data_IF_758099819427
#
_entry.id   IF_758099819427
#
_cell.length_a   1.000
_cell.length_b   1.000
_cell.length_c   1.000
_cell.angle_alpha   90.00
_cell.angle_beta   90.00
_cell.angle_gamma   90.00
#
_symmetry.space_group_name_H-M   'P 1'
#
loop_
_entity.id
_entity.type
_entity.pdbx_description
1 polymer ?
#
# COMPACT_ATOMS: atom_id res chain seq x y z
N UNK A 1 -60.41 -5.62 59.53
CA UNK A 1 -61.44 -4.80 59.57
C UNK A 1 -62.13 -4.40 58.02
N UNK A 2 -62.70 -5.90 57.77
CA UNK A 2 -64.24 -6.19 57.48
C UNK A 2 -64.55 -5.15 56.52
N UNK A 3 -65.08 -5.58 55.39
CA UNK A 3 -66.67 -5.17 54.83
C UNK A 3 -66.45 -5.44 53.16
N UNK A 4 -66.72 -6.88 52.64
CA UNK A 4 -68.52 -6.65 52.76
C UNK A 4 -68.39 -6.59 50.77
N UNK A 5 -69.16 -7.22 49.97
CA UNK A 5 -70.29 -7.98 49.84
C UNK A 5 -70.61 -8.30 48.44
N UNK A 6 -70.54 -9.33 47.20
CA UNK A 6 -71.61 -9.58 46.12
C UNK A 6 -71.87 -8.81 45.48
N UNK A 7 -71.46 -10.03 44.01
CA UNK A 7 -72.72 -10.06 42.82
C UNK A 7 -72.42 -9.39 41.49
N UNK A 8 -72.55 -10.48 40.32
CA UNK A 8 -73.15 -11.03 39.26
C UNK A 8 -72.89 -10.63 38.04
N UNK A 9 -72.87 -11.40 37.34
CA UNK A 9 -73.24 -11.91 35.73
C UNK A 9 -72.86 -10.98 34.95
N UNK A 10 -72.15 -11.14 33.78
CA UNK A 10 -72.01 -11.72 32.54
C UNK A 10 -73.14 -11.49 30.98
N UNK A 11 -72.63 -11.34 30.14
CA UNK A 11 -73.17 -10.94 28.83
C UNK A 11 -73.38 -10.66 28.09
N UNK A 12 -73.16 -10.26 26.87
CA UNK A 12 -73.44 -10.06 25.30
C UNK A 12 -73.62 -8.76 24.99
N UNK A 13 -72.92 -7.69 24.04
CA UNK A 13 -73.53 -7.56 22.09
C UNK A 13 -72.64 -7.20 21.80
N UNK A 14 -72.08 -7.88 20.64
CA UNK A 14 -71.29 -7.55 19.19
C UNK A 14 -72.41 -6.46 18.99
N UNK A 15 -71.33 -5.49 18.26
CA UNK A 15 -72.26 -4.92 16.87
C UNK A 15 -70.91 -3.79 16.41
N UNK A 16 -70.76 -4.86 14.85
CA UNK A 16 -69.67 -4.42 13.87
C UNK A 16 -70.37 -2.87 13.64
N UNK A 17 -69.23 -2.26 13.70
CA UNK A 17 -69.57 -0.86 12.74
C UNK A 17 -68.02 -0.56 12.53
N UNK A 18 -67.31 -0.79 11.15
CA UNK A 18 -66.23 -0.43 10.37
C UNK A 18 -66.20 1.61 10.49
N UNK A 19 -64.95 1.86 10.89
CA UNK A 19 -65.05 3.16 11.31
C UNK A 19 -63.51 3.50 11.61
N UNK A 20 -62.60 4.14 10.47
CA UNK A 20 -61.40 4.19 10.53
C UNK A 20 -61.15 5.01 11.45
N UNK A 21 -60.41 5.07 12.52
CA UNK A 21 -59.51 6.09 13.46
C UNK A 21 -58.03 5.65 13.55
N UNK A 22 -57.25 6.58 12.51
CA UNK A 22 -55.95 6.58 11.72
C UNK A 22 -55.61 6.78 13.73
N UNK A 23 -54.39 5.97 14.03
CA UNK A 23 -53.80 5.79 15.23
C UNK A 23 -52.72 6.62 14.93
N UNK A 24 -52.52 7.77 14.83
CA UNK A 24 -51.02 8.71 14.55
C UNK A 24 -50.25 7.78 15.18
N UNK A 25 -49.43 6.95 15.08
CA UNK A 25 -48.35 6.89 15.72
C UNK A 25 -47.32 7.85 16.17
N UNK A 26 -46.87 8.50 16.90
CA UNK A 26 -46.22 9.30 17.53
C UNK A 26 -44.93 8.90 17.80
N UNK A 27 -44.44 7.42 17.28
CA UNK A 27 -43.48 7.21 18.19
C UNK A 27 -42.84 5.95 17.36
N UNK A 28 -42.50 6.55 16.02
CA UNK A 28 -41.86 5.91 15.09
C UNK A 28 -40.33 6.97 14.50
N UNK A 29 -39.85 7.87 15.32
CA UNK A 29 -38.86 8.54 14.95
C UNK A 29 -37.68 8.42 15.29
N UNK A 30 -36.97 7.43 15.90
CA UNK A 30 -36.03 7.21 15.88
C UNK A 30 -35.58 5.24 16.17
N UNK A 31 -36.23 5.76 14.51
CA UNK A 31 -34.80 4.40 13.98
C UNK A 31 -34.02 5.43 13.27
N UNK A 32 -33.02 5.85 13.93
CA UNK A 32 -32.05 6.88 13.62
C UNK A 32 -30.98 6.25 13.05
N UNK A 33 -30.73 7.29 11.61
CA UNK A 33 -29.34 6.72 10.89
C UNK A 33 -28.31 6.85 11.69
N UNK A 34 -27.49 6.45 11.57
CA UNK A 34 -25.81 6.75 12.38
C UNK A 34 -25.74 8.36 11.54
N UNK A 35 -25.66 8.23 10.40
CA UNK A 35 -25.50 9.21 9.65
C UNK A 35 -25.54 11.02 10.36
N UNK A 36 -24.87 11.66 10.29
CA UNK A 36 -24.89 13.36 10.40
C UNK A 36 -25.96 14.13 9.69
N UNK A 37 -27.13 15.14 10.32
CA UNK A 37 -28.01 15.59 8.92
C UNK A 37 -27.79 15.97 8.02
N UNK A 38 -27.95 16.09 6.96
CA UNK A 38 -27.99 15.57 5.42
C UNK A 38 -27.31 17.23 5.00
N UNK A 39 -28.65 18.13 6.01
CA UNK A 39 -28.36 19.82 5.39
C UNK A 39 -27.19 19.99 5.97
N UNK A 40 -26.59 19.99 7.14
CA UNK A 40 -25.11 20.02 7.92
C UNK A 40 -23.99 19.40 7.26
N UNK A 41 -24.02 18.55 6.69
CA UNK A 41 -22.86 17.79 6.17
C UNK A 41 -22.98 18.11 4.54
N UNK A 42 -24.17 18.64 3.66
CA UNK A 42 -23.66 19.20 1.99
C UNK A 42 -22.29 19.67 2.00
N UNK A 43 -22.15 19.18 0.19
CA UNK A 43 -22.06 18.72 -0.10
C UNK A 43 -21.91 16.66 -0.03
N UNK A 44 -21.40 16.55 1.11
CA UNK A 44 -20.90 15.18 1.43
C UNK A 44 -22.13 14.31 1.66
N UNK A 45 -22.03 13.34 1.22
CA UNK A 45 -22.88 12.35 1.64
C UNK A 45 -22.42 11.04 2.72
N UNK A 46 -23.25 11.12 3.52
CA UNK A 46 -23.14 9.99 4.84
C UNK A 46 -23.33 8.35 4.40
N UNK A 47 -22.75 7.37 4.21
CA UNK A 47 -23.13 6.35 4.17
C UNK A 47 -22.85 5.29 5.46
N UNK A 48 -23.87 4.36 5.39
CA UNK A 48 -23.00 2.97 6.44
C UNK A 48 -22.57 1.89 5.54
N UNK A 49 -21.43 1.76 5.61
CA UNK A 49 -21.10 0.47 4.53
C UNK A 49 -21.13 -0.52 5.44
N UNK A 50 -21.44 -1.29 6.28
CA UNK A 50 -22.11 -2.43 7.51
C UNK A 50 -22.18 -1.59 8.16
N UNK A 51 -23.55 -2.25 7.96
CA UNK A 51 -24.57 -2.11 9.32
C UNK A 51 -24.52 -3.19 10.40
N UNK A 52 -23.44 -3.98 10.52
CA UNK A 52 -23.06 -4.87 11.48
C UNK A 52 -22.05 -4.51 12.85
N UNK A 53 -21.19 -4.09 12.11
CA UNK A 53 -19.66 -3.06 12.55
C UNK A 53 -20.16 -1.29 12.82
N UNK A 54 -21.19 -1.11 11.87
CA UNK A 54 -21.25 0.32 12.21
C UNK A 54 -20.15 1.26 11.70
N UNK A 55 -19.48 0.54 10.07
CA UNK A 55 -18.84 1.40 9.46
C UNK A 55 -19.47 2.63 8.61
N UNK A 56 -19.40 3.80 9.23
CA UNK A 56 -19.37 4.97 8.26
C UNK A 56 -18.54 5.46 7.13
N UNK A 57 -19.22 5.58 6.26
CA UNK A 57 -18.36 6.37 5.28
C UNK A 57 -18.77 7.99 4.88
N UNK A 58 -17.72 9.20 4.87
CA UNK A 58 -18.15 10.27 4.40
C UNK A 58 -17.41 10.76 2.70
N UNK A 59 -18.23 10.66 1.99
CA UNK A 59 -18.05 10.98 0.45
C UNK A 59 -18.13 12.31 0.24
N UNK A 60 -16.90 12.79 0.60
CA UNK A 60 -17.02 14.17 -0.20
C UNK A 60 -16.25 14.99 -1.15
N UNK A 61 -16.20 13.87 -2.28
CA UNK A 61 -15.96 14.45 -3.94
C UNK A 61 -16.75 15.62 -4.43
N UNK A 62 -17.65 15.91 -3.53
CA UNK A 62 -18.31 16.85 -4.62
C UNK A 62 -18.11 18.43 -3.68
N UNK A 63 -17.01 18.43 -2.54
CA UNK A 63 -16.74 19.87 -2.45
C UNK A 63 -15.96 20.82 -2.65
N UNK A 64 -16.02 21.83 -3.16
CA UNK A 64 -15.78 23.07 -3.74
C UNK A 64 -14.61 23.55 -3.63
N UNK A 65 -14.52 23.68 -2.08
CA UNK A 65 -13.06 24.69 -1.61
C UNK A 65 -13.34 24.09 -0.31
N UNK A 66 -11.62 24.13 0.25
CA UNK A 66 -11.36 23.49 1.26
C UNK A 66 -11.82 24.22 2.34
N UNK A 67 -12.54 25.60 2.35
CA UNK A 67 -13.24 26.11 3.67
C UNK A 67 -14.06 25.33 3.89
N UNK A 68 -15.27 25.26 2.66
CA UNK A 68 -16.21 24.37 2.48
C UNK A 68 -16.08 23.11 3.50
N UNK A 69 -15.38 22.14 3.02
CA UNK A 69 -14.86 21.11 3.76
C UNK A 69 -14.53 20.95 5.40
N UNK A 70 -13.78 22.33 5.69
CA UNK A 70 -13.71 22.52 7.11
C UNK A 70 -15.00 22.62 7.75
N UNK A 71 -15.93 23.77 6.95
CA UNK A 71 -16.79 24.20 7.73
C UNK A 71 -17.80 23.08 7.83
N UNK A 72 -17.89 21.87 7.29
CA UNK A 72 -19.11 20.60 7.35
C UNK A 72 -18.17 19.60 8.92
N UNK A 73 -16.61 19.67 8.46
CA UNK A 73 -16.14 18.93 9.94
C UNK A 73 -15.76 19.32 11.04
N UNK A 74 -16.19 20.71 10.58
CA UNK A 74 -16.48 22.13 12.52
C UNK A 74 -17.84 21.69 13.06
N UNK A 75 -18.72 20.70 12.14
CA UNK A 75 -19.97 20.69 13.05
C UNK A 75 -20.26 19.74 13.96
N UNK A 76 -21.02 19.87 15.10
CA UNK A 76 -21.38 18.53 16.00
C UNK A 76 -21.91 17.68 15.47
N UNK A 77 -21.08 16.39 14.92
CA UNK A 77 -21.60 15.34 14.78
C UNK A 77 -22.17 14.49 16.23
N UNK A 78 -23.10 13.38 16.06
CA UNK A 78 -23.26 12.63 17.25
C UNK A 78 -22.01 11.61 17.50
N UNK A 79 -20.69 11.25 16.71
CA UNK A 79 -19.71 10.47 16.81
C UNK A 79 -18.49 11.49 16.11
N UNK A 80 -17.28 11.12 16.67
CA UNK A 80 -16.09 11.63 15.95
C UNK A 80 -15.43 10.69 14.99
N UNK A 81 -15.75 9.31 15.28
CA UNK A 81 -14.90 8.51 14.47
C UNK A 81 -15.58 8.25 13.68
N UNK A 82 -15.15 7.96 12.14
CA UNK A 82 -15.40 7.04 11.05
C UNK A 82 -14.79 6.17 10.62
N UNK A 83 -15.39 5.33 9.70
CA UNK A 83 -14.29 4.23 8.92
C UNK A 83 -13.97 5.08 7.75
N UNK A 84 -14.39 5.82 6.74
CA UNK A 84 -13.52 6.07 5.95
C UNK A 84 -14.10 7.58 5.26
N UNK A 85 -13.11 8.24 4.91
CA UNK A 85 -13.35 9.31 4.33
C UNK A 85 -12.91 9.44 2.36
N UNK A 86 -13.09 10.01 1.85
CA UNK A 86 -13.92 9.34 0.20
C UNK A 86 -13.97 11.15 -0.53
N UNK A 87 -12.92 11.30 -0.74
CA UNK A 87 -12.52 12.32 -1.93
C UNK A 87 -12.07 12.11 -3.48
N UNK A 88 -12.93 11.58 -4.18
CA UNK A 88 -12.78 11.14 -5.84
C UNK A 88 -13.26 12.09 -6.60
N UNK A 89 -12.29 12.18 -7.77
CA UNK A 89 -12.51 13.23 -8.85
C UNK A 89 -13.07 14.52 -8.83
N UNK A 90 -12.41 14.81 -7.22
CA UNK A 90 -12.08 16.17 -7.26
C UNK A 90 -11.18 16.94 -7.11
N UNK A 91 -11.39 18.30 -8.60
CA UNK A 91 -10.89 18.65 -9.43
C UNK A 91 -10.53 20.13 -8.23
N UNK A 92 -11.21 20.43 -7.58
CA UNK A 92 -11.10 21.84 -6.89
C UNK A 92 -10.31 21.76 -5.25
N UNK A 93 -10.04 20.86 -4.52
CA UNK A 93 -9.28 20.83 -3.43
C UNK A 93 -7.73 20.30 -4.06
N UNK A 94 -7.38 21.21 -3.94
CA UNK A 94 -5.97 21.65 -4.30
C UNK A 94 -4.80 21.20 -2.98
N UNK A 95 -5.73 21.36 -2.01
CA UNK A 95 -4.33 21.25 -0.57
C UNK A 95 -5.33 20.31 0.37
N UNK A 96 -4.71 19.55 1.09
CA UNK A 96 -5.68 19.23 2.56
C UNK A 96 -4.89 19.82 3.49
N UNK A 97 -5.91 21.09 4.46
CA UNK A 97 -4.71 21.73 5.12
C UNK A 97 -5.33 21.44 6.74
N UNK A 98 -4.52 21.80 7.77
CA UNK A 98 -4.32 21.60 8.86
C UNK A 98 -5.67 22.15 9.22
N UNK A 99 -6.85 21.14 10.18
CA UNK A 99 -8.19 21.19 10.46
C UNK A 99 -9.20 21.10 9.52
N UNK A 100 -9.04 21.20 8.38
CA UNK A 100 -10.05 20.77 7.30
C UNK A 100 -11.17 19.18 7.65
N UNK A 101 -10.31 18.68 8.31
CA UNK A 101 -11.19 17.68 8.71
C UNK A 101 -11.71 17.84 10.34
N UNK A 102 -11.25 19.30 10.92
CA UNK A 102 -11.98 19.34 12.58
C UNK A 102 -11.25 18.38 13.53
N UNK A 103 -12.19 17.72 14.48
CA UNK A 103 -11.64 17.39 15.23
C UNK A 103 -12.60 15.55 14.90
N UNK A 104 -12.79 15.24 13.24
CA UNK A 104 -12.85 13.76 13.23
C UNK A 104 -11.83 13.04 13.05
N UNK A 105 -12.20 11.95 13.19
CA UNK A 105 -11.10 11.04 12.72
C UNK A 105 -11.62 9.97 12.06
N UNK A 106 -10.62 9.62 11.30
CA UNK A 106 -10.71 8.24 9.98
C UNK A 106 -10.11 6.96 10.09
N UNK A 107 -10.72 6.05 9.95
CA UNK A 107 -9.60 4.54 10.04
C UNK A 107 -9.07 4.70 8.03
N UNK A 108 -9.54 5.16 7.57
CA UNK A 108 -9.29 5.19 6.17
C UNK A 108 -9.29 5.95 5.72
N UNK A 109 -8.62 6.81 4.51
CA UNK A 109 -9.09 8.08 3.59
C UNK A 109 -8.61 7.76 2.41
N UNK A 110 -9.21 7.66 1.59
CA UNK A 110 -9.38 7.59 0.57
C UNK A 110 -9.36 9.05 -0.66
N UNK A 111 -8.43 9.57 -1.40
CA UNK A 111 -8.15 10.89 -2.23
C UNK A 111 -7.67 10.05 -3.31
N UNK A 112 -8.28 10.36 -4.60
CA UNK A 112 -8.32 9.63 -5.83
C UNK A 112 -8.98 10.81 -7.10
N UNK A 113 -8.00 10.54 -8.06
CA UNK A 113 -8.40 10.98 -9.41
C UNK A 113 -8.82 12.30 -9.71
N UNK A 114 -7.78 13.18 -9.16
CA UNK A 114 -7.97 14.62 -8.61
C UNK A 114 -6.84 15.54 -8.77
N UNK A 115 -7.31 16.64 -8.57
CA UNK A 115 -6.07 18.14 -8.40
C UNK A 115 -5.31 18.33 -7.33
N UNK A 116 -5.54 17.23 -6.63
CA UNK A 116 -4.48 17.57 -5.31
C UNK A 116 -2.94 17.35 -5.08
N UNK A 117 -2.63 18.54 -4.88
CA UNK A 117 -0.89 18.66 -4.83
C UNK A 117 -0.27 18.84 -3.71
N UNK A 118 -0.91 19.43 -2.34
CA UNK A 118 -0.18 19.43 -1.04
C UNK A 118 -1.01 19.10 -0.05
N UNK A 119 -0.54 17.89 0.65
CA UNK A 119 -1.06 17.67 2.27
C UNK A 119 -0.13 18.39 3.49
N UNK A 120 -0.96 19.47 3.74
CA UNK A 120 -0.45 20.24 4.82
C UNK A 120 0.27 19.42 5.86
N UNK A 121 1.34 19.70 6.49
CA UNK A 121 1.73 19.56 8.01
C UNK A 121 0.57 19.66 8.97
N UNK A 122 0.61 18.53 9.68
CA UNK A 122 -0.35 18.17 10.86
C UNK A 122 -2.00 17.89 10.14
N UNK A 123 -2.55 18.13 8.78
CA UNK A 123 -3.51 17.74 8.01
C UNK A 123 -4.19 16.55 8.70
N UNK A 124 -3.95 15.59 8.92
CA UNK A 124 -4.42 14.71 9.73
C UNK A 124 -3.95 14.29 10.92
N UNK A 125 -4.00 15.39 11.93
CA UNK A 125 -3.79 15.17 13.22
C UNK A 125 -4.50 14.46 14.29
N UNK A 126 -5.68 14.85 14.01
CA UNK A 126 -7.01 13.91 14.65
C UNK A 126 -6.78 12.30 14.34
N UNK A 127 -6.67 11.99 13.09
CA UNK A 127 -6.50 10.78 12.75
C UNK A 127 -5.01 10.40 13.07
N UNK A 128 -4.09 10.75 13.48
CA UNK A 128 -3.04 9.98 13.82
C UNK A 128 -3.08 8.85 15.05
N UNK A 129 -3.94 8.64 15.86
CA UNK A 129 -4.94 7.57 16.59
C UNK A 129 -5.45 6.52 16.08
N UNK A 130 -5.65 6.53 14.56
CA UNK A 130 -6.93 6.15 14.00
C UNK A 130 -6.89 5.23 12.57
N UNK A 131 -6.09 6.25 11.96
CA UNK A 131 -5.89 5.94 10.32
C UNK A 131 -5.12 4.53 10.40
N UNK A 132 -5.66 3.84 9.70
CA UNK A 132 -5.24 2.33 9.38
C UNK A 132 -4.52 2.36 7.45
N UNK A 133 -5.57 3.26 7.04
CA UNK A 133 -4.99 3.07 5.81
C UNK A 133 -5.06 4.34 5.01
N UNK A 134 -3.99 5.11 4.18
CA UNK A 134 -4.02 5.96 3.50
C UNK A 134 -3.61 6.37 1.86
N UNK A 135 -4.75 6.36 1.20
CA UNK A 135 -4.68 6.30 0.23
C UNK A 135 -5.24 7.82 -0.85
N UNK A 136 -3.64 8.07 -1.06
CA UNK A 136 -3.86 9.37 -2.25
C UNK A 136 -2.87 8.89 -3.67
N UNK A 137 -3.86 8.73 -4.65
CA UNK A 137 -3.23 8.08 -5.57
C UNK A 137 -3.98 8.97 -7.15
N UNK A 138 -3.02 8.55 -7.66
CA UNK A 138 -3.37 9.52 -9.11
C UNK A 138 -3.60 11.11 -8.99
N UNK A 139 -3.25 11.50 -8.61
CA UNK A 139 -3.31 12.97 -8.27
C UNK A 139 -1.88 13.78 -8.42
N UNK A 140 -2.19 15.24 -7.90
CA UNK A 140 -0.88 15.94 -8.90
C UNK A 140 -0.32 16.28 -7.27
N UNK A 141 -0.13 15.26 -6.51
CA UNK A 141 0.49 15.39 -5.15
C UNK A 141 2.25 15.90 -5.09
N UNK A 142 2.50 16.80 -5.12
CA UNK A 142 3.92 17.10 -4.88
C UNK A 142 4.72 17.67 -3.50
N UNK A 143 3.83 17.44 -2.78
CA UNK A 143 4.43 17.57 -1.47
C UNK A 143 3.13 16.46 0.22
N UNK A 144 4.43 15.94 0.21
CA UNK A 144 3.74 14.84 1.54
C UNK A 144 4.34 14.79 2.54
N UNK A 145 3.97 15.35 3.96
CA UNK A 145 4.91 15.39 5.26
C UNK A 145 5.59 14.21 5.35
N UNK A 146 6.20 13.97 5.27
CA UNK A 146 7.06 12.12 5.26
C UNK A 146 7.34 12.09 6.66
N UNK A 147 7.70 12.69 7.45
CA UNK A 147 8.46 12.99 8.95
C UNK A 147 6.89 12.79 9.81
N UNK A 148 5.21 13.19 9.69
CA UNK A 148 4.78 12.97 10.46
C UNK A 148 4.25 11.13 10.67
N UNK A 149 4.97 10.48 9.68
CA UNK A 149 4.65 9.35 9.74
C UNK A 149 4.75 8.29 11.02
N UNK A 150 5.98 8.85 11.57
CA UNK A 150 6.34 8.82 13.56
C UNK A 150 5.48 8.69 14.54
N UNK A 151 4.27 9.85 13.76
CA UNK A 151 3.32 10.22 14.52
C UNK A 151 1.77 9.56 14.39
N UNK A 152 1.96 8.72 13.57
CA UNK A 152 0.39 7.69 13.26
C UNK A 152 0.82 6.48 14.40
N UNK A 153 -0.34 6.00 15.08
CA UNK A 153 0.26 4.95 15.92
C UNK A 153 -0.46 3.73 15.33
N UNK A 154 -1.11 3.88 14.27
CA UNK A 154 -1.95 2.71 13.48
C UNK A 154 -2.04 2.58 12.10
N UNK A 155 -1.11 3.14 11.15
CA UNK A 155 -1.15 3.36 9.67
C UNK A 155 -0.18 1.96 9.24
N UNK A 156 -0.69 1.34 8.91
CA UNK A 156 -0.34 -0.32 8.12
C UNK A 156 0.29 0.23 6.78
N UNK A 157 -1.11 0.79 5.47
CA UNK A 157 -0.50 0.88 4.45
C UNK A 157 -0.98 2.83 4.38
N UNK A 158 0.44 2.71 3.22
CA UNK A 158 0.72 3.96 2.58
C UNK A 158 0.65 3.88 1.20
N UNK A 159 -0.42 4.57 0.54
CA UNK A 159 -0.09 4.34 -0.95
C UNK A 159 -0.04 6.03 -1.63
N UNK A 160 0.89 6.52 -2.16
CA UNK A 160 0.95 7.37 -2.58
C UNK A 160 1.29 7.59 -4.23
N UNK A 161 1.07 6.00 -4.99
CA UNK A 161 1.36 6.08 -5.90
C UNK A 161 0.47 7.20 -7.35
N UNK A 162 1.84 7.18 -8.39
CA UNK A 162 1.46 7.79 -9.86
C UNK A 162 0.94 9.54 -9.36
N UNK A 163 1.72 10.14 -8.37
CA UNK A 163 1.45 11.28 -8.37
C UNK A 163 2.98 12.27 -8.81
N UNK A 164 3.51 13.44 -7.70
CA UNK A 164 4.56 14.28 -8.88
C UNK A 164 5.34 14.84 -6.94
N UNK A 165 5.31 13.32 -6.66
CA UNK A 165 6.56 13.25 -5.41
C UNK A 165 8.14 13.40 -5.96
N UNK A 166 9.22 14.70 -5.11
CA UNK A 166 10.33 14.53 -5.77
C UNK A 166 11.16 14.53 -4.89
N UNK A 167 12.68 14.07 -4.69
CA UNK A 167 13.61 14.25 -3.97
C UNK A 167 13.59 13.21 -3.35
N UNK A 168 14.44 12.64 -2.40
CA UNK A 168 14.34 11.68 -1.22
C UNK A 168 13.39 11.83 0.40
N UNK A 169 12.72 11.00 -0.02
CA UNK A 169 11.69 11.23 1.58
C UNK A 169 12.81 9.97 2.52
N UNK A 170 12.46 10.53 3.75
CA UNK A 170 12.79 10.25 4.86
C UNK A 170 11.77 9.72 5.79
N UNK A 171 11.58 7.77 6.07
CA UNK A 171 10.56 7.78 6.31
C UNK A 171 11.03 6.96 7.75
N UNK A 172 10.35 7.10 8.79
CA UNK A 172 10.00 6.95 10.09
C UNK A 172 8.76 5.81 10.57
N UNK A 173 8.54 4.92 10.45
CA UNK A 173 7.32 4.43 11.18
C UNK A 173 7.29 3.21 12.23
N UNK A 174 6.68 3.14 13.18
CA UNK A 174 6.79 1.92 13.71
C UNK A 174 5.49 0.72 13.72
N UNK A 175 4.64 1.12 12.11
CA UNK A 175 3.42 0.41 12.22
C UNK A 175 3.19 0.01 10.85
N UNK A 176 3.81 0.80 9.95
CA UNK A 176 3.58 0.77 8.14
C UNK A 176 3.91 -0.29 7.53
N UNK A 177 3.38 -1.31 7.24
CA UNK A 177 3.32 -2.66 6.64
C UNK A 177 3.46 -2.30 4.78
N UNK A 178 2.96 -1.80 4.36
CA UNK A 178 3.12 -1.45 3.05
C UNK A 178 3.50 0.25 2.80
N UNK A 179 4.39 0.18 1.56
CA UNK A 179 4.66 1.16 1.16
C UNK A 179 4.75 1.70 -0.30
N UNK A 180 3.50 2.07 -0.92
CA UNK A 180 3.59 2.47 -2.16
C UNK A 180 4.01 4.04 -2.72
N UNK A 181 4.77 4.04 -3.38
CA UNK A 181 5.42 5.43 -3.80
C UNK A 181 5.45 5.52 -5.83
N UNK A 182 5.40 4.03 -6.21
CA UNK A 182 5.50 3.91 -7.75
C UNK A 182 4.97 4.67 -8.16
N UNK A 183 5.14 5.40 -9.86
CA UNK A 183 4.99 6.85 -10.30
C UNK A 183 5.77 7.64 -10.07
N UNK A 184 6.21 8.08 -9.31
CA UNK A 184 6.44 9.22 -8.56
C UNK A 184 8.36 9.71 -9.28
N UNK A 185 8.21 11.01 -9.42
CA UNK A 185 9.94 11.30 -9.77
C UNK A 185 10.53 11.38 -8.32
N UNK A 186 10.55 10.59 -7.68
CA UNK A 186 11.48 10.26 -6.67
C UNK A 186 13.03 9.35 -6.74
N UNK A 187 14.01 10.06 -6.51
CA UNK A 187 15.34 10.07 -6.90
C UNK A 187 16.17 9.20 -6.27
N UNK A 188 15.91 9.36 -4.79
CA UNK A 188 16.43 8.11 -4.02
C UNK A 188 15.28 7.71 -2.09
N UNK A 189 15.63 7.00 -1.54
CA UNK A 189 14.85 7.21 -0.91
C UNK A 189 15.92 6.40 0.74
N UNK A 190 15.16 7.44 2.16
CA UNK A 190 15.61 7.18 3.41
C UNK A 190 15.21 6.38 4.03
N UNK A 191 15.44 5.20 4.17
CA UNK A 191 14.49 4.13 5.08
C UNK A 191 14.99 4.01 6.75
N UNK A 192 14.49 4.69 7.60
CA UNK A 192 15.23 4.55 8.80
C UNK A 192 14.76 3.56 10.21
N UNK A 193 13.52 3.75 10.32
CA UNK A 193 12.52 2.84 11.48
C UNK A 193 11.96 2.06 10.95
N UNK A 194 11.43 1.53 10.06
CA UNK A 194 10.13 0.62 9.58
C UNK A 194 10.05 -0.88 9.68
N UNK A 195 10.30 -0.95 11.46
CA UNK A 195 10.56 -2.32 11.99
C UNK A 195 8.99 -3.44 11.15
N UNK A 196 7.89 -3.22 10.92
CA UNK A 196 7.05 -3.67 10.44
C UNK A 196 7.09 -3.69 9.01
N UNK A 197 7.44 -3.44 8.32
CA UNK A 197 7.39 -3.07 6.59
C UNK A 197 7.77 -4.41 6.48
N UNK A 198 6.61 -5.03 5.25
CA UNK A 198 6.48 -6.03 4.43
C UNK A 198 6.73 -5.93 3.22
N UNK A 199 6.30 -4.73 2.10
CA UNK A 199 6.50 -4.55 1.30
C UNK A 199 6.80 -3.03 0.46
N UNK A 200 7.39 -2.76 -0.28
CA UNK A 200 7.94 -1.90 -0.43
C UNK A 200 8.00 -1.69 -2.24
N UNK A 201 6.87 -0.45 -3.06
CA UNK A 201 7.05 -0.34 -4.16
C UNK A 201 7.47 0.82 -4.50
N UNK A 202 8.39 0.91 -5.33
CA UNK A 202 9.70 2.20 -5.82
C UNK A 202 9.17 1.73 -7.37
N UNK A 203 8.97 1.04 -8.21
CA UNK A 203 8.67 0.80 -9.11
C UNK A 203 8.19 2.29 -10.25
N UNK A 204 9.27 2.16 -11.42
CA UNK A 204 9.43 3.88 -11.65
C UNK A 204 9.28 5.08 -11.42
N UNK A 205 9.95 4.79 -10.52
CA UNK A 205 10.39 6.35 -9.31
C UNK A 205 11.28 7.00 -9.84
N UNK A 206 12.27 6.80 -10.97
CA UNK A 206 13.55 7.11 -11.39
C UNK A 206 14.98 7.25 -10.48
N UNK A 207 14.47 6.51 -10.17
CA UNK A 207 15.96 6.16 -8.87
C UNK A 207 17.13 5.55 -9.54
N UNK A 208 18.30 6.04 -9.90
CA UNK A 208 19.21 5.43 -9.93
C UNK A 208 20.60 5.08 -9.25
N UNK A 209 20.50 5.29 -8.01
CA UNK A 209 21.27 4.99 -7.10
C UNK A 209 20.68 4.52 -5.69
N UNK A 210 21.19 3.49 -5.13
CA UNK A 210 20.47 3.44 -3.57
C UNK A 210 22.02 3.10 -2.96
N UNK A 211 21.48 3.38 -1.51
CA UNK A 211 22.85 3.18 -0.96
C UNK A 211 22.81 2.24 -0.29
N UNK A 212 24.43 1.92 0.01
CA UNK A 212 24.47 0.99 0.67
C UNK A 212 23.87 0.67 1.88
N UNK A 213 23.21 -0.79 2.28
CA UNK A 213 22.46 -0.78 3.75
C UNK A 213 20.66 -0.29 3.48
N UNK A 214 19.99 0.77 2.55
CA UNK A 214 19.01 0.97 2.42
C UNK A 214 17.76 0.26 2.71
N UNK A 215 18.03 -0.86 2.50
CA UNK A 215 16.75 -1.95 3.17
C UNK A 215 17.05 -2.83 4.56
N UNK A 216 18.45 -2.38 5.41
CA UNK A 216 19.36 -3.55 6.01
C UNK A 216 18.67 -3.39 7.30
N UNK A 217 17.57 -2.64 8.08
CA UNK A 217 16.52 -2.05 9.00
C UNK A 217 15.89 -2.70 9.11
N UNK A 218 15.09 -3.66 7.76
CA UNK A 218 14.05 -3.30 7.67
C UNK A 218 13.67 -5.30 7.59
N UNK A 219 13.68 -5.95 8.87
CA UNK A 219 13.25 -6.96 9.60
C UNK A 219 12.59 -8.24 9.22
N UNK A 220 11.37 -7.46 8.42
CA UNK A 220 9.95 -8.18 8.13
C UNK A 220 9.63 -7.95 6.74
N UNK A 221 11.06 -7.38 5.77
CA UNK A 221 10.54 -7.17 4.64
C UNK A 221 10.65 -8.31 3.21
N UNK A 222 9.51 -8.71 2.84
CA UNK A 222 9.76 -9.87 2.28
C UNK A 222 9.64 -9.34 0.52
N UNK A 223 9.11 -7.83 0.20
CA UNK A 223 8.69 -7.81 -1.38
C UNK A 223 9.48 -6.26 -1.75
N UNK A 224 10.37 -6.60 -2.57
CA UNK A 224 11.25 -5.37 -3.07
C UNK A 224 10.73 -4.84 -4.74
N UNK A 225 9.95 -4.31 -4.96
CA UNK A 225 10.00 -3.42 -6.48
C UNK A 225 10.71 -2.15 -6.77
N UNK A 226 11.81 -2.28 -7.61
CA UNK A 226 11.90 -2.15 -8.04
C UNK A 226 12.32 -1.60 -9.62
N UNK A 227 11.74 -2.36 -10.13
CA UNK A 227 11.39 -2.59 -11.50
C UNK A 227 11.14 -1.12 -12.47
N UNK A 228 11.40 -0.98 -13.56
CA UNK A 228 11.14 -0.03 -14.43
C UNK A 228 12.01 1.39 -13.80
N UNK A 229 13.05 1.31 -13.23
CA UNK A 229 14.13 2.43 -13.00
C UNK A 229 15.46 2.42 -13.38
N UNK A 230 16.45 3.48 -13.15
CA UNK A 230 17.34 3.32 -13.98
C UNK A 230 18.66 3.10 -13.43
N UNK A 231 18.45 1.99 -12.81
CA UNK A 231 20.00 1.28 -11.79
C UNK A 231 20.33 0.54 -12.57
N UNK A 232 22.14 0.62 -11.93
CA UNK A 232 23.28 0.66 -13.13
C UNK A 232 24.15 -0.25 -12.47
N UNK A 233 23.97 -0.16 -11.27
CA UNK A 233 24.94 -1.43 -10.38
C UNK A 233 24.57 -1.44 -8.89
N UNK A 234 24.03 -2.52 -8.27
CA UNK A 234 24.07 -2.73 -7.31
C UNK A 234 25.12 -3.01 -6.24
N UNK A 235 25.25 -2.26 -5.68
CA UNK A 235 26.24 -2.36 -4.54
C UNK A 235 26.49 -3.37 -3.13
N UNK A 236 27.54 -4.01 -2.62
CA UNK A 236 27.50 -4.50 -1.47
C UNK A 236 26.73 -4.20 -0.29
N UNK A 237 26.07 -5.22 0.46
CA UNK A 237 25.25 -4.55 1.33
C UNK A 237 24.19 -3.96 0.72
N UNK A 238 23.37 -3.34 -0.54
CA UNK A 238 22.12 -2.84 -0.65
C UNK A 238 20.66 -3.64 -0.47
N UNK A 239 21.05 -5.18 -0.31
CA UNK A 239 19.77 -5.72 -0.53
C UNK A 239 20.18 -6.68 0.95
N UNK A 240 19.39 -6.47 2.23
CA UNK A 240 19.77 -7.20 3.12
C UNK A 240 18.68 -7.43 3.73
N UNK A 241 18.17 -8.98 3.49
CA UNK A 241 16.23 -9.59 4.40
C UNK A 241 16.72 -10.73 5.32
N UNK A 242 15.88 -10.73 6.10
CA UNK A 242 15.75 -11.53 7.25
C UNK A 242 15.03 -12.82 7.50
N UNK A 243 13.99 -12.62 6.47
CA UNK A 243 12.68 -13.33 6.06
C UNK A 243 13.10 -14.47 5.23
N UNK A 244 12.05 -14.98 4.56
CA UNK A 244 11.75 -16.29 3.82
C UNK A 244 10.90 -16.17 2.78
N UNK A 245 11.47 -16.54 1.67
CA UNK A 245 10.31 -16.50 0.50
C UNK A 245 10.23 -14.89 -0.14
N UNK A 246 11.81 -14.44 -0.31
CA UNK A 246 11.19 -13.12 -1.07
C UNK A 246 11.57 -13.14 -1.98
N UNK A 247 10.98 -11.78 -2.85
CA UNK A 247 10.43 -11.57 -4.09
C UNK A 247 11.30 -10.27 -4.21
N UNK A 248 12.34 -9.75 -5.04
CA UNK A 248 13.40 -8.87 -5.32
C UNK A 248 12.74 -8.75 -7.05
N UNK A 249 12.20 -7.31 -7.42
CA UNK A 249 11.74 -7.01 -8.67
C UNK A 249 12.71 -5.81 -9.07
N UNK A 250 14.04 -6.67 -9.91
CA UNK A 250 14.77 -5.24 -10.62
C UNK A 250 15.03 -5.46 -12.15
N UNK A 251 13.89 -5.90 -13.00
CA UNK A 251 13.73 -5.82 -13.99
C UNK A 251 13.36 -4.70 -14.74
N UNK A 252 14.11 -4.42 -16.53
CA UNK A 252 13.58 -3.61 -17.11
C UNK A 252 14.13 -2.33 -15.81
N UNK A 253 15.68 -2.23 -15.58
CA UNK A 253 16.79 -1.37 -15.20
C UNK A 253 18.12 -1.66 -16.31
N UNK A 254 19.37 -0.65 -16.07
CA UNK A 254 20.36 -0.44 -16.73
C UNK A 254 21.31 -1.28 -15.99
N UNK A 255 20.91 -2.40 -14.85
CA UNK A 255 22.08 -3.22 -14.18
C UNK A 255 22.97 -3.44 -15.39
N UNK A 256 24.27 -3.51 -14.90
CA UNK A 256 25.63 -3.61 -15.53
C UNK A 256 26.12 -4.64 -14.71
N UNK A 257 26.09 -4.58 -13.61
CA UNK A 257 26.69 -5.22 -12.78
C UNK A 257 26.17 -5.37 -11.06
N UNK A 258 25.80 -6.68 -10.82
CA UNK A 258 25.58 -6.90 -9.19
C UNK A 258 26.88 -7.33 -8.29
N UNK A 259 27.65 -6.41 -7.48
CA UNK A 259 28.27 -6.54 -6.51
C UNK A 259 28.40 -7.88 -5.57
N UNK A 260 29.20 -8.53 -5.54
CA UNK A 260 29.92 -9.49 -4.12
C UNK A 260 28.86 -9.38 -3.04
N UNK A 261 28.11 -10.00 -2.50
CA UNK A 261 27.44 -9.55 -1.29
C UNK A 261 26.20 -8.00 -1.39
N UNK A 262 25.41 -8.27 -2.67
CA UNK A 262 24.27 -7.01 -2.24
C UNK A 262 22.92 -7.82 -2.53
N UNK A 263 23.14 -8.94 -2.15
CA UNK A 263 21.60 -9.67 -2.70
C UNK A 263 21.75 -10.79 -0.95
N UNK A 264 22.14 -10.49 0.01
CA UNK A 264 22.46 -10.77 1.67
C UNK A 264 20.89 -11.29 1.99
N UNK A 265 20.98 -12.57 2.55
CA UNK A 265 19.92 -13.20 2.98
C UNK A 265 18.79 -13.36 2.70
N UNK A 266 18.19 -13.30 0.97
CA UNK A 266 17.54 -13.49 -0.10
C UNK A 266 16.94 -15.03 0.07
N UNK A 267 15.84 -15.44 0.10
CA UNK A 267 16.21 -16.55 0.51
C UNK A 267 14.55 -17.31 0.13
N UNK A 268 14.26 -18.35 -0.93
CA UNK A 268 13.56 -18.78 -1.51
C UNK A 268 12.63 -17.93 -2.20
N UNK A 269 11.59 -17.87 -3.48
CA UNK A 269 10.75 -16.92 -3.87
C UNK A 269 11.50 -16.56 -5.13
N UNK A 270 11.98 -15.52 -5.37
CA UNK A 270 11.72 -14.58 -6.94
C UNK A 270 13.29 -13.70 -6.25
N UNK A 271 14.14 -13.72 -7.40
CA UNK A 271 15.22 -13.02 -8.20
C UNK A 271 15.12 -12.39 -9.74
N UNK A 272 14.11 -11.28 -9.65
CA UNK A 272 13.95 -10.88 -11.53
C UNK A 272 15.23 -9.71 -11.71
N UNK A 273 15.77 -10.34 -12.79
CA UNK A 273 17.09 -9.24 -13.27
C UNK A 273 16.62 -9.21 -14.76
N UNK A 274 15.50 -9.55 -15.28
CA UNK A 274 14.90 -9.70 -16.85
C UNK A 274 15.60 -8.47 -17.60
N UNK A 275 15.72 -8.43 -18.94
CA UNK A 275 16.02 -6.91 -19.20
C UNK A 275 16.72 -5.94 -18.63
N UNK A 276 18.34 -6.28 -17.96
CA UNK A 276 19.21 -5.67 -17.87
C UNK A 276 20.38 -5.47 -18.59
N UNK A 277 21.76 -5.06 -18.65
CA UNK A 277 22.57 -5.21 -19.25
C UNK A 277 23.91 -6.17 -18.95
N UNK A 278 23.57 -7.12 -17.52
CA UNK A 278 24.20 -8.10 -17.58
C UNK A 278 24.83 -8.62 -18.25
N UNK A 279 25.93 -8.99 -18.38
CA UNK A 279 26.86 -9.79 -18.98
C UNK A 279 27.13 -11.37 -18.62
N UNK A 280 26.87 -11.38 -17.11
CA UNK A 280 27.10 -12.39 -17.16
C UNK A 280 26.56 -12.64 -15.38
N UNK A 281 26.23 -14.27 -15.31
CA UNK A 281 25.51 -14.85 -13.78
C UNK A 281 26.95 -15.04 -13.54
N UNK A 282 27.62 -14.31 -12.17
CA UNK A 282 29.07 -14.45 -11.46
C UNK A 282 28.45 -15.21 -10.54
N UNK A 283 29.26 -16.55 -10.37
CA UNK A 283 29.00 -17.03 -9.29
C UNK A 283 28.90 -17.22 -7.83
N UNK A 284 30.10 -15.64 -7.45
CA UNK A 284 29.70 -15.53 -6.21
C UNK A 284 28.67 -14.57 -5.86
N UNK A 285 27.70 -13.97 -6.60
CA UNK A 285 26.56 -13.27 -6.68
C UNK A 285 25.59 -14.24 -6.84
N UNK A 286 25.36 -14.88 -7.81
CA UNK A 286 23.97 -15.78 -7.53
C UNK A 286 24.02 -17.28 -6.89
N UNK A 287 24.97 -17.37 -6.52
CA UNK A 287 25.29 -19.01 -5.83
C UNK A 287 24.44 -18.93 -4.79
N UNK A 288 25.18 -17.81 -3.81
CA UNK A 288 24.15 -17.72 -2.26
C UNK A 288 23.18 -17.67 -2.28
N UNK A 289 21.76 -16.60 -3.28
CA UNK A 289 20.96 -16.70 -3.14
C UNK A 289 20.30 -18.43 -3.39
N UNK A 290 20.90 -18.98 -4.74
CA UNK A 290 20.46 -19.98 -6.07
C UNK A 290 20.50 -21.16 -4.16
N UNK A 291 21.69 -21.64 -3.73
CA UNK A 291 21.53 -22.07 -2.75
C UNK A 291 20.17 -22.37 -1.36
N UNK A 292 20.01 -20.96 -0.99
CA UNK A 292 19.00 -20.81 -0.29
C UNK A 292 17.70 -20.72 -1.06
N UNK A 293 17.47 -21.78 -2.34
CA UNK A 293 16.43 -22.13 -3.03
C UNK A 293 15.64 -20.39 -3.77
N UNK A 294 15.71 -19.72 -4.01
CA UNK A 294 16.00 -18.42 -4.94
C UNK A 294 15.80 -18.99 -6.27
N UNK A 295 14.81 -18.61 -6.95
CA UNK A 295 14.16 -18.38 -8.52
C UNK A 295 14.87 -17.12 -8.89
N UNK A 296 15.60 -17.35 -10.15
CA UNK A 296 16.42 -16.26 -10.54
C UNK A 296 15.85 -15.99 -12.38
N UNK A 297 15.20 -14.69 -12.51
CA UNK A 297 15.13 -14.62 -14.03
C UNK A 297 15.86 -13.78 -14.77
N UNK A 298 16.61 -14.07 -15.63
CA UNK A 298 17.77 -13.23 -16.28
C UNK A 298 17.97 -13.40 -17.54
N UNK A 299 16.49 -13.89 -18.22
CA UNK A 299 16.27 -12.69 -19.72
C UNK A 299 16.32 -11.54 -20.34
N UNK A 300 16.82 -11.49 -20.99
CA UNK A 300 16.86 -10.26 -22.25
C UNK A 300 18.19 -9.64 -22.03
N UNK A 301 19.50 -10.09 -20.82
CA UNK A 301 20.50 -9.97 -20.33
C UNK A 301 21.68 -9.78 -21.80
N UNK A 302 22.22 -9.37 -21.84
CA UNK A 302 23.85 -9.99 -22.70
C UNK A 302 24.66 -10.54 -22.32
N UNK A 303 23.85 -11.96 -21.65
CA UNK A 303 24.87 -12.56 -21.15
C UNK A 303 26.37 -13.38 -22.40
N UNK A 304 27.24 -13.40 -21.63
CA UNK A 304 28.70 -14.19 -22.53
C UNK A 304 28.98 -15.07 -21.95
N UNK A 305 28.25 -16.49 -22.23
CA UNK A 305 28.27 -17.71 -21.95
C UNK A 305 29.45 -18.38 -22.46
N UNK A 306 30.66 -18.17 -21.53
CA UNK A 306 31.99 -18.78 -21.72
C UNK A 306 31.93 -19.47 -20.49
N UNK A 307 33.50 -19.49 -20.02
CA UNK A 307 33.81 -20.67 -18.95
C UNK A 307 33.19 -19.87 -17.54
N UNK A 308 33.24 -18.51 -17.01
CA UNK A 308 32.24 -18.20 -16.24
C UNK A 308 30.98 -18.63 -16.13
N UNK A 309 30.23 -19.14 -17.07
CA UNK A 309 28.77 -19.34 -16.91
C UNK A 309 28.73 -21.10 -16.47
N UNK A 310 30.12 -21.87 -16.23
CA UNK A 310 30.37 -23.29 -16.33
C UNK A 310 29.48 -23.56 -14.78
N UNK A 311 29.51 -23.16 -13.50
CA UNK A 311 29.25 -23.41 -12.91
C UNK A 311 27.43 -23.73 -12.16
N UNK A 312 27.00 -22.64 -13.23
CA UNK A 312 25.71 -22.38 -13.63
C UNK A 312 25.31 -24.16 -14.55
N UNK A 313 26.02 -24.27 -15.57
CA UNK A 313 25.96 -25.29 -16.58
C UNK A 313 25.64 -26.32 -16.33
N UNK A 314 27.43 -26.74 -15.68
CA UNK A 314 27.23 -28.18 -15.19
C UNK A 314 26.62 -28.51 -13.83
N UNK A 315 25.32 -27.70 -13.21
CA UNK A 315 24.75 -28.29 -11.84
C UNK A 315 23.47 -28.36 -12.59
N UNK A 316 22.74 -29.37 -12.39
CA UNK A 316 21.14 -29.65 -12.40
C UNK A 316 20.75 -28.83 -11.60
N UNK A 317 20.90 -28.61 -10.54
CA UNK A 317 20.24 -28.25 -9.29
C UNK A 317 20.05 -26.64 -9.88
N UNK A 318 21.39 -25.85 -10.10
CA UNK A 318 21.18 -24.50 -10.32
C UNK A 318 20.65 -24.36 -11.66
N UNK A 319 20.70 -25.04 -12.28
CA UNK A 319 19.72 -25.29 -13.78
C UNK A 319 18.46 -24.81 -13.84
N UNK A 320 17.82 -25.70 -13.15
CA UNK A 320 16.63 -25.33 -12.23
C UNK A 320 15.89 -24.54 -11.70
N UNK A 321 16.81 -23.60 -11.22
CA UNK A 321 16.33 -22.46 -10.45
C UNK A 321 16.52 -21.38 -11.39
N UNK A 322 17.21 -21.22 -12.68
CA UNK A 322 16.97 -20.41 -13.46
C UNK A 322 15.76 -20.69 -13.98
N UNK A 323 14.97 -20.25 -13.84
CA UNK A 323 13.66 -20.27 -14.10
C UNK A 323 12.78 -19.22 -15.00
N UNK A 324 13.84 -19.17 -16.17
CA UNK A 324 13.18 -18.47 -17.79
C UNK A 324 14.45 -18.98 -18.37
N UNK A 325 13.57 -18.29 -19.78
CA UNK A 325 14.77 -19.02 -21.22
C UNK A 325 15.67 -17.36 -21.25
N UNK A 326 16.22 -17.81 -20.11
CA UNK A 326 17.85 -16.72 -20.68
C UNK A 326 18.83 -17.04 -21.40
N UNK A 327 19.19 -16.10 -22.61
CA UNK A 327 19.81 -16.47 -23.39
C UNK A 327 21.44 -15.59 -23.47
N UNK A 328 21.96 -16.79 -23.95
CA UNK A 328 23.80 -16.37 -24.46
C UNK A 328 23.73 -15.11 -25.69
N UNK A 329 24.74 -14.03 -25.60
CA UNK A 329 24.61 -13.10 -26.28
C UNK A 329 25.26 -13.92 -28.42
N UNK A 330 25.14 -15.01 -28.40
CA UNK A 330 24.69 -15.58 -29.93
C UNK A 330 23.38 -16.22 -29.85
N UNK A 331 22.32 -15.66 -28.85
CA UNK A 331 20.87 -16.30 -29.00
C UNK A 331 20.47 -17.47 -28.63
N UNK A 332 21.39 -18.23 -28.39
CA UNK A 332 21.07 -19.84 -27.81
C UNK A 332 20.81 -19.60 -26.76
N UNK A 333 20.00 -20.77 -26.46
CA UNK A 333 19.28 -20.52 -24.50
C UNK A 333 20.90 -21.55 -23.66
N UNK A 334 20.65 -20.88 -22.51
CA UNK A 334 21.36 -21.10 -21.16
C UNK A 334 21.48 -22.42 -20.88
N UNK A 335 20.19 -23.10 -21.19
CA UNK A 335 19.74 -24.55 -21.02
C UNK A 335 19.88 -25.11 -21.75
N UNK A 336 20.78 -24.72 -23.00
CA UNK A 336 20.78 -25.55 -24.41
C UNK A 336 22.31 -25.47 -24.25
N UNK A 337 22.80 -25.13 -23.38
CA UNK A 337 24.81 -25.50 -23.47
C UNK A 337 24.63 -26.93 -23.19
N UNK A 338 26.09 -27.28 -23.32
CA UNK A 338 26.47 -28.66 -23.43
C UNK A 338 27.65 -28.90 -22.17
N UNK A 339 26.39 -29.61 -20.92
CA UNK A 339 27.21 -29.41 -19.77
C UNK A 339 28.70 -30.39 -19.70
N UNK A 340 28.67 -31.35 -20.61
CA UNK A 340 30.09 -31.99 -20.64
C UNK A 340 30.98 -31.69 -21.49
N UNK A 341 30.73 -30.61 -22.44
CA UNK A 341 31.43 -29.44 -22.80
C UNK A 341 32.51 -28.70 -22.02
N UNK A 342 31.38 -27.91 -21.15
CA UNK A 342 31.74 -27.16 -20.18
C UNK A 342 32.49 -27.95 -18.78
N UNK A 343 32.36 -28.79 -18.61
CA UNK A 343 33.21 -29.11 -17.58
C UNK A 343 34.69 -30.08 -17.99
N UNK A 344 34.73 -30.43 -19.13
CA UNK A 344 35.95 -30.58 -20.07
C UNK A 344 36.94 -29.13 -20.44
N UNK A 345 36.43 -28.17 -20.21
CA UNK A 345 37.04 -26.79 -20.75
C UNK A 345 37.10 -26.04 -20.11
N UNK A 346 36.77 -25.94 -18.99
CA UNK A 346 36.61 -24.49 -17.74
C UNK A 346 37.12 -24.94 -16.50
#
# INVERSE_FOLDING_TARGET
>A
MVHHIFVLLAALSCCFCCGTLAIENKDQHFRDLPCPPAEDIQPCVCTVIDSSTFDIEMDCSSVTTNDQLASIFSKDFPYNDFFSLVIENNNHLTTIRLGDLGQKTFQEIHISDGSLKTVEKNAFISSYGTLTYLYIVVTSLDYFPFHELSLFTQLEQLHLENNQLMGSPELSSSTLQLLRLYGNPIDGIELNALPLLEEIDLQSTAITYLDPGTFTELLNLDYIHLEYNSLQVLEAGTINLYTSHNTVHLYNNDLTSIAEGALVGLKGGYLDVRNNQLTELAEAVFRPPMDDGVNVLASGNPLDCGCEIAWLVTSSTYMSLLYDDASCTSGQLVSELDPDMFAVIC
#
